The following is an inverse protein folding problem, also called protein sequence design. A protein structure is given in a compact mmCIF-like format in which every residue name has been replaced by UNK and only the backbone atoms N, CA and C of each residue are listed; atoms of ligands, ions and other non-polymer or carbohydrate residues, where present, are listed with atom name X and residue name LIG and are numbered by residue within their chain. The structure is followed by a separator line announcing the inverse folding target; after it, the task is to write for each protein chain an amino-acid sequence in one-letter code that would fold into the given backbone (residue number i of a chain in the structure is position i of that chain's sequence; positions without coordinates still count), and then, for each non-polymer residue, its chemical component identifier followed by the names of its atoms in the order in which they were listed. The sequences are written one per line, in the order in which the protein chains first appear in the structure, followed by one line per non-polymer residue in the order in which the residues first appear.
data_IF_296451064659
#
_entry.id   IF_296451064659
#
_cell.length_a   1.000
_cell.length_b   1.000
_cell.length_c   1.000
_cell.angle_alpha   90.00
_cell.angle_beta   90.00
_cell.angle_gamma   90.00
#
_symmetry.space_group_name_H-M   'P 1'
#
loop_
_entity.id
_entity.type
_entity.pdbx_description
1 polymer ?
#
# COMPACT_ATOMS: atom_id res chain seq x y z
N UNK A 1 -15.31 0.26 53.73
CA UNK A 1 -14.95 -0.62 52.75
C UNK A 1 -16.33 -0.53 51.51
N UNK A 2 -17.22 0.40 51.67
CA UNK A 2 -17.76 0.41 50.81
C UNK A 2 -17.41 1.76 49.56
N UNK A 3 -16.86 2.29 50.14
CA UNK A 3 -16.39 3.83 49.47
C UNK A 3 -15.09 3.30 49.20
N UNK A 4 -13.98 2.32 48.54
CA UNK A 4 -12.93 1.60 48.46
C UNK A 4 -13.65 0.76 47.07
N UNK A 5 -14.48 0.14 47.45
CA UNK A 5 -15.30 -0.88 46.31
C UNK A 5 -16.19 -0.15 45.38
N UNK A 6 -16.68 0.95 45.82
CA UNK A 6 -17.31 1.48 44.62
C UNK A 6 -16.45 2.74 43.75
N UNK A 7 -15.04 3.25 44.34
CA UNK A 7 -13.90 3.62 43.31
C UNK A 7 -13.15 2.56 42.84
N UNK A 8 -13.04 1.32 43.13
CA UNK A 8 -12.87 0.58 42.11
C UNK A 8 -13.59 0.01 40.50
N UNK A 9 -14.63 0.25 41.38
CA UNK A 9 -15.81 -0.20 40.13
C UNK A 9 -15.81 0.85 38.70
N UNK A 10 -15.26 1.99 39.33
CA UNK A 10 -15.46 3.38 38.45
C UNK A 10 -14.57 3.30 38.15
N UNK A 11 -12.97 3.09 38.44
CA UNK A 11 -11.66 3.01 37.63
C UNK A 11 -12.08 1.76 36.87
N UNK A 12 -12.78 0.53 37.30
CA UNK A 12 -12.22 -0.47 36.24
C UNK A 12 -13.43 -0.47 35.03
N UNK A 13 -14.72 0.27 35.03
CA UNK A 13 -15.92 0.58 34.32
C UNK A 13 -14.97 1.78 33.47
N UNK A 14 -14.36 2.82 33.74
CA UNK A 14 -13.69 3.83 32.69
C UNK A 14 -12.53 3.16 32.07
N UNK A 15 -11.47 2.14 33.19
CA UNK A 15 -10.61 1.59 32.09
C UNK A 15 -11.26 0.71 31.03
N UNK A 16 -12.24 -0.38 31.14
CA UNK A 16 -12.62 -1.13 30.23
C UNK A 16 -13.23 -0.20 29.26
N UNK A 17 -13.65 0.87 29.67
CA UNK A 17 -13.85 1.74 28.32
C UNK A 17 -13.36 2.45 27.36
N UNK A 18 -12.24 2.52 27.76
CA UNK A 18 -11.20 3.47 27.45
C UNK A 18 -10.20 2.62 26.31
N UNK A 19 -10.08 0.82 27.02
CA UNK A 19 -9.77 -0.53 26.41
C UNK A 19 -10.59 -0.89 24.95
N UNK A 20 -11.96 -0.65 25.32
CA UNK A 20 -12.92 -0.31 24.42
C UNK A 20 -12.60 0.11 22.94
N UNK A 21 -12.57 1.42 23.12
CA UNK A 21 -12.49 2.44 22.65
C UNK A 21 -11.07 2.56 21.80
N UNK A 22 -10.22 1.88 22.49
CA UNK A 22 -8.77 1.95 22.09
C UNK A 22 -8.39 1.25 20.84
N UNK A 23 -9.56 -0.17 21.19
CA UNK A 23 -9.41 -1.11 20.67
C UNK A 23 -10.33 -1.12 18.99
N UNK A 24 -11.09 -0.43 19.10
CA UNK A 24 -11.94 0.38 18.20
C UNK A 24 -11.03 0.93 17.24
N UNK A 25 -10.12 2.00 17.69
CA UNK A 25 -9.71 2.87 16.83
C UNK A 25 -8.46 2.02 16.56
N UNK A 26 -8.10 1.15 16.67
CA UNK A 26 -6.75 0.67 16.79
C UNK A 26 -7.35 -0.26 15.27
N UNK A 27 -8.47 -1.42 15.54
CA UNK A 27 -9.37 -2.24 14.29
C UNK A 27 -10.15 -0.78 13.32
N UNK A 28 -10.51 -0.08 13.73
CA UNK A 28 -11.01 0.95 12.42
C UNK A 28 -9.92 1.99 12.29
N UNK A 29 -8.70 2.63 12.86
CA UNK A 29 -7.50 3.42 12.36
C UNK A 29 -6.17 2.66 12.08
N UNK A 30 -6.37 1.87 12.50
CA UNK A 30 -4.67 1.11 12.37
C UNK A 30 -4.36 0.96 11.06
N UNK A 31 -4.53 1.92 10.58
CA UNK A 31 -3.71 2.86 8.89
C UNK A 31 -2.32 1.75 8.82
N UNK A 32 -1.46 1.56 9.52
CA UNK A 32 -0.20 0.86 9.44
C UNK A 32 -0.31 -0.43 9.33
N UNK A 33 -1.47 -0.95 9.52
CA UNK A 33 -1.65 -2.89 8.76
C UNK A 33 -2.30 -2.69 7.54
N UNK A 34 -2.81 -1.78 7.37
CA UNK A 34 -3.67 -1.89 5.49
C UNK A 34 -2.40 -2.05 4.84
N UNK A 35 -1.83 -0.85 4.65
CA UNK A 35 -0.45 -1.05 3.48
C UNK A 35 0.47 -1.97 3.80
N UNK A 36 0.67 -3.00 4.75
CA UNK A 36 2.22 -4.06 4.81
C UNK A 36 1.79 -5.09 3.62
N UNK A 37 0.52 -5.29 2.62
CA UNK A 37 0.47 -5.98 1.81
C UNK A 37 1.23 -5.16 0.22
N UNK A 38 0.82 -4.37 -0.06
CA UNK A 38 1.90 -3.29 -0.72
C UNK A 38 3.46 -3.37 -0.80
N UNK A 39 3.35 -3.78 0.66
CA UNK A 39 5.08 -3.23 1.07
C UNK A 39 5.90 -5.09 0.79
N UNK A 40 4.73 -6.16 0.84
CA UNK A 40 5.02 -7.12 0.43
C UNK A 40 5.67 -7.58 -1.07
N UNK A 41 4.03 -7.27 -1.96
CA UNK A 41 4.33 -6.90 -3.31
C UNK A 41 5.39 -6.16 -3.62
N UNK A 42 5.98 -4.94 -3.08
CA UNK A 42 7.21 -4.14 -3.28
C UNK A 42 8.36 -5.21 -3.07
N UNK A 43 8.79 -5.83 -2.10
CA UNK A 43 9.24 -6.68 -1.86
C UNK A 43 10.05 -8.36 -2.74
N UNK A 44 8.60 -8.25 -2.96
CA UNK A 44 8.06 -9.74 -4.02
C UNK A 44 8.80 -8.80 -5.02
N UNK A 45 8.44 -7.75 -5.63
CA UNK A 45 9.07 -7.43 -6.93
C UNK A 45 10.70 -7.39 -7.04
N UNK A 46 11.35 -7.01 -6.01
CA UNK A 46 13.14 -6.33 -5.82
C UNK A 46 13.35 -7.49 -5.64
N UNK A 47 12.20 -9.06 -5.12
CA UNK A 47 13.11 -10.50 -5.27
C UNK A 47 13.26 -10.74 -6.71
N UNK A 48 12.36 -10.65 -7.35
CA UNK A 48 12.28 -10.95 -8.22
C UNK A 48 13.70 -10.76 -9.69
N UNK A 49 14.03 -9.51 -9.76
CA UNK A 49 15.08 -8.95 -9.73
C UNK A 49 16.59 -9.67 -8.96
N UNK A 50 16.70 -9.91 -7.47
CA UNK A 50 17.79 -10.08 -7.13
C UNK A 50 17.64 -11.45 -7.10
N UNK A 51 16.48 -12.40 -7.11
CA UNK A 51 16.73 -13.61 -6.79
C UNK A 51 16.23 -14.76 -7.89
N UNK A 52 14.94 -14.05 -8.80
CA UNK A 52 14.62 -14.54 -10.25
C UNK A 52 15.46 -14.32 -11.22
N UNK A 53 16.09 -13.40 -11.36
CA UNK A 53 17.03 -12.52 -11.90
C UNK A 53 16.41 -11.81 -13.00
N UNK A 54 15.36 -11.26 -13.38
CA UNK A 54 14.51 -10.52 -14.00
C UNK A 54 15.13 -9.40 -14.11
N UNK A 55 15.42 -8.91 -15.56
CA UNK A 55 16.34 -7.60 -15.90
C UNK A 55 15.94 -6.53 -15.01
N UNK A 56 16.08 -5.40 -14.77
CA UNK A 56 15.92 -4.21 -13.87
C UNK A 56 15.01 -3.44 -15.21
N UNK A 57 15.98 -3.32 -16.23
CA UNK A 57 15.02 -2.86 -17.65
C UNK A 57 13.80 -3.20 -18.52
N UNK A 58 13.19 -4.22 -17.36
CA UNK A 58 11.68 -4.96 -17.53
C UNK A 58 10.99 -3.98 -17.67
N UNK A 59 9.72 -3.83 -18.73
CA UNK A 59 9.07 -2.70 -18.47
C UNK A 59 7.91 -3.23 -17.53
N UNK A 60 7.37 -4.34 -17.55
CA UNK A 60 6.64 -4.46 -16.70
C UNK A 60 6.79 -4.33 -14.91
N UNK A 61 7.95 -5.05 -14.76
CA UNK A 61 8.85 -4.98 -13.76
C UNK A 61 8.53 -3.35 -13.09
N UNK A 62 9.41 -2.22 -13.63
CA UNK A 62 9.31 -1.00 -13.98
C UNK A 62 8.12 -0.80 -13.81
N UNK A 63 6.90 -0.97 -14.59
CA UNK A 63 5.31 -0.31 -14.17
C UNK A 63 4.82 -1.21 -13.05
N UNK A 64 5.14 -2.08 -12.57
CA UNK A 64 4.42 -2.75 -11.34
C UNK A 64 4.98 -2.29 -10.25
N UNK A 65 6.66 -1.92 -10.09
CA UNK A 65 7.24 -1.07 -8.99
C UNK A 65 7.01 -0.07 -8.91
N UNK A 66 6.72 1.09 -9.63
CA UNK A 66 6.47 2.65 -9.85
C UNK A 66 4.96 2.46 -9.55
N UNK A 67 3.98 2.08 -9.91
CA UNK A 67 2.46 1.66 -9.58
C UNK A 67 2.30 1.17 -8.00
N UNK A 68 3.48 0.32 -7.19
CA UNK A 68 3.27 -0.30 -5.74
C UNK A 68 3.39 1.46 -5.47
N UNK A 69 5.05 1.98 -5.63
CA UNK A 69 5.80 3.47 -4.73
C UNK A 69 4.56 4.24 -5.12
N UNK A 70 3.97 4.40 -6.08
CA UNK A 70 3.33 5.74 -6.20
C UNK A 70 1.94 5.90 -5.54
N UNK A 71 1.31 4.68 -4.84
CA UNK A 71 0.63 4.36 -3.46
C UNK A 71 1.43 4.81 -2.11
N UNK A 72 2.54 3.78 -2.16
CA UNK A 72 2.90 3.66 -0.91
C UNK A 72 3.41 5.28 -0.68
N UNK A 73 4.04 6.48 -1.38
CA UNK A 73 4.64 7.17 -0.95
C UNK A 73 3.55 7.72 -0.51
N UNK A 74 2.12 7.88 -0.26
CA UNK A 74 1.18 8.46 0.46
C UNK A 74 0.84 7.57 1.50
N UNK A 75 1.76 6.70 1.41
CA UNK A 75 1.37 5.47 2.81
C UNK A 75 2.58 6.25 3.96
N UNK A 76 2.08 6.97 5.10
CA UNK A 76 2.40 7.56 5.90
C UNK A 76 3.45 6.24 6.81
N UNK A 77 3.60 4.86 6.14
CA UNK A 77 4.40 3.97 6.69
C UNK A 77 5.58 4.34 5.85
N UNK A 78 6.51 5.36 6.30
CA UNK A 78 8.06 5.17 6.18
C UNK A 78 8.31 5.36 7.74
N UNK A 79 8.09 4.25 8.44
CA UNK A 79 7.50 4.35 9.77
C UNK A 79 8.09 5.34 10.92
N UNK A 80 7.76 5.88 10.93
CA UNK A 80 7.81 7.24 12.19
C UNK A 80 8.91 7.89 12.07
N UNK A 81 9.48 8.72 13.61
CA UNK A 81 10.62 9.70 13.46
C UNK A 81 11.83 8.74 14.08
N UNK A 82 11.15 7.70 13.96
CA UNK A 82 12.19 6.13 14.73
C UNK A 82 12.65 5.80 13.22
N UNK A 83 12.21 5.85 12.11
CA UNK A 83 12.51 5.49 10.69
C UNK A 83 12.55 7.06 9.73
N UNK A 84 12.58 7.59 9.87
CA UNK A 84 13.07 9.00 8.70
C UNK A 84 14.56 8.93 9.03
N UNK A 85 15.38 8.41 9.32
CA UNK A 85 16.85 8.33 8.75
C UNK A 85 16.55 7.27 7.80
N UNK A 86 15.97 6.23 7.99
CA UNK A 86 15.18 5.27 7.12
C UNK A 86 14.97 5.68 5.41
N UNK A 87 13.66 6.52 5.59
CA UNK A 87 13.71 7.56 4.33
C UNK A 87 14.70 8.33 4.08
N UNK A 88 15.79 9.00 4.67
CA UNK A 88 17.11 9.82 4.05
C UNK A 88 18.03 8.88 3.65
N UNK A 89 17.91 7.55 3.74
CA UNK A 89 19.17 6.80 3.06
C UNK A 89 18.74 6.17 1.98
N UNK A 90 16.93 6.19 1.39
CA UNK A 90 16.34 5.83 0.66
C UNK A 90 16.74 6.81 -0.34
N UNK A 91 16.97 8.30 0.17
CA UNK A 91 17.46 9.72 -0.68
C UNK A 91 18.74 9.41 -1.11
N UNK A 92 19.83 8.52 -0.75
CA UNK A 92 21.10 9.09 -1.61
C UNK A 92 21.29 8.00 -2.31
N UNK A 93 20.65 6.71 -2.40
CA UNK A 93 20.92 5.40 -3.48
C UNK A 93 19.97 5.48 -4.29
N UNK A 94 19.03 6.72 -4.89
CA UNK A 94 18.20 6.53 -6.13
C UNK A 94 19.26 8.39 -6.63
N UNK A 95 19.92 8.73 -5.82
CA UNK A 95 20.85 10.04 -6.58
C UNK A 95 21.84 9.93 -7.35
N UNK A 96 21.97 8.94 -8.24
CA UNK A 96 23.20 8.65 -8.37
C UNK A 96 23.22 9.00 -10.05
N UNK A 97 22.02 8.87 -11.14
CA UNK A 97 21.39 8.90 -12.27
C UNK A 97 20.07 8.09 -12.45
N UNK A 98 19.54 9.67 -13.42
CA UNK A 98 17.90 8.78 -13.93
C UNK A 98 16.87 8.04 -12.75
N UNK A 99 15.79 8.82 -12.31
CA UNK A 99 14.70 8.90 -12.95
C UNK A 99 13.97 10.10 -11.96
N UNK A 100 13.92 11.16 -12.93
CA UNK A 100 12.91 12.34 -12.49
C UNK A 100 11.37 11.69 -12.98
N UNK A 101 10.77 10.52 -12.64
CA UNK A 101 9.46 10.55 -12.63
C UNK A 101 8.44 10.75 -11.81
N UNK A 102 8.18 12.35 -11.78
CA UNK A 102 7.61 13.47 -11.24
C UNK A 102 6.50 12.98 -10.42
N UNK A 103 6.68 12.97 -8.78
CA UNK A 103 5.06 12.76 -8.47
C UNK A 103 3.80 13.45 -9.02
N UNK A 104 3.17 12.22 -9.92
CA UNK A 104 2.48 13.28 -10.56
C UNK A 104 1.21 12.26 -11.22
N UNK A 105 1.74 11.35 -12.20
CA UNK A 105 1.18 10.29 -13.19
C UNK A 105 1.51 9.01 -12.59
N UNK A 106 1.05 8.04 -12.79
CA UNK A 106 0.93 6.97 -12.60
C UNK A 106 1.98 6.42 -13.91
N UNK A 107 2.70 5.32 -14.09
CA UNK A 107 3.30 4.77 -14.76
C UNK A 107 2.57 4.33 -16.01
N UNK A 108 3.02 4.30 -17.02
CA UNK A 108 2.71 4.15 -18.44
C UNK A 108 2.33 2.74 -18.48
N UNK A 109 1.88 1.94 -19.09
CA UNK A 109 1.53 0.60 -18.81
C UNK A 109 2.09 0.25 -20.26
N UNK A 110 3.41 -1.16 -20.05
CA UNK A 110 4.02 -1.62 -21.07
C UNK A 110 2.59 -1.96 -22.48
N UNK A 111 3.78 -1.54 -23.34
CA UNK A 111 2.62 -2.10 -24.70
C UNK A 111 2.86 -3.79 -25.21
N UNK A 112 3.88 -4.33 -24.34
CA UNK A 112 4.07 -5.85 -24.51
C UNK A 112 3.16 -6.25 -23.54
N UNK A 113 2.70 -7.63 -24.23
CA UNK A 113 1.63 -8.51 -23.27
C UNK A 113 2.44 -8.99 -21.87
N UNK A 114 1.12 -9.38 -21.20
CA UNK A 114 1.78 -9.61 -19.72
C UNK A 114 2.63 -10.95 -19.68
N UNK A 115 3.66 -11.45 -19.20
CA UNK A 115 4.19 -12.45 -19.43
C UNK A 115 4.04 -13.30 -18.00
N UNK A 116 4.15 -14.75 -18.39
CA UNK A 116 3.33 -15.18 -16.87
C UNK A 116 4.59 -15.13 -15.79
N UNK A 117 5.34 -14.60 -15.63
CA UNK A 117 6.39 -14.53 -14.50
C UNK A 117 5.57 -13.52 -13.28
N UNK A 118 4.94 -12.36 -14.18
CA UNK A 118 4.35 -11.25 -13.31
C UNK A 118 2.93 -11.23 -13.09
N UNK A 119 2.32 -12.46 -13.60
CA UNK A 119 0.81 -12.63 -13.40
C UNK A 119 0.52 -12.80 -11.82
N UNK A 120 1.63 -13.25 -11.10
CA UNK A 120 1.31 -13.51 -9.18
C UNK A 120 1.40 -12.61 -8.91
N UNK A 121 2.12 -11.39 -9.05
CA UNK A 121 2.52 -10.14 -8.79
C UNK A 121 1.70 -8.79 -9.32
N UNK A 122 1.21 -9.23 -10.23
CA UNK A 122 -0.48 -8.36 -10.69
C UNK A 122 -1.32 -9.14 -10.34
N UNK A 123 -1.41 -9.89 -9.60
CA UNK A 123 -2.75 -10.38 -8.59
C UNK A 123 -2.83 -10.22 -7.57
N UNK A 124 -1.08 -10.19 -6.77
CA UNK A 124 -1.12 -9.42 -5.33
C UNK A 124 -1.12 -8.02 -5.39
N UNK A 125 -0.61 -7.51 -6.25
CA UNK A 125 -0.83 -6.04 -6.17
C UNK A 125 -2.56 -5.51 -6.17
N UNK A 126 -3.39 -6.04 -7.24
CA UNK A 126 -4.59 -5.72 -7.24
C UNK A 126 -5.28 -5.97 -5.27
N UNK A 127 -5.02 -7.27 -4.90
CA UNK A 127 -5.35 -7.73 -3.83
C UNK A 127 -5.05 -6.76 -2.68
N UNK A 128 -3.88 -6.64 -3.06
CA UNK A 128 -3.21 -5.55 -1.86
C UNK A 128 -3.70 -4.20 -2.03
N UNK A 129 -4.03 -3.09 -2.97
CA UNK A 129 -4.38 -2.05 -3.23
C UNK A 129 -6.19 -2.53 -2.95
N UNK A 130 -6.61 -3.47 -2.63
CA UNK A 130 -7.89 -3.93 -2.65
C UNK A 130 -8.25 -3.79 -1.36
N UNK A 131 -7.40 -4.56 -0.56
CA UNK A 131 -7.11 -4.32 0.67
C UNK A 131 -6.94 -2.91 1.55
N UNK A 132 -6.06 -2.22 0.60
CA UNK A 132 -5.69 -0.79 1.43
C UNK A 132 -7.02 0.15 1.18
N UNK A 133 -7.62 -0.27 0.15
CA UNK A 133 -8.81 0.80 -0.13
C UNK A 133 -10.27 0.41 0.63
N UNK A 134 -10.34 -0.83 1.32
CA UNK A 134 -11.15 -1.21 2.29
C UNK A 134 -10.95 -0.82 3.34
N UNK A 135 -9.53 -0.76 4.38
CA UNK A 135 -8.86 -1.02 5.43
C UNK A 135 -8.38 0.05 5.91
N UNK A 136 -7.83 1.30 4.50
CA UNK A 136 -7.16 2.27 5.12
C UNK A 136 -8.16 3.52 5.28
N UNK A 137 -8.63 3.64 6.66
CA UNK A 137 -9.15 4.47 7.57
C UNK A 137 -8.52 5.56 8.35
N UNK A 138 -7.28 6.46 8.29
CA UNK A 138 -6.87 6.50 9.47
C UNK A 138 -7.58 7.84 10.16
N UNK A 139 -7.39 7.55 11.55
CA UNK A 139 -7.90 8.86 12.05
C UNK A 139 -6.91 10.36 11.89
N UNK A 140 -6.29 10.63 10.92
CA UNK A 140 -5.34 11.30 11.31
C UNK A 140 -5.86 12.71 9.81
N UNK A 141 -6.77 11.73 8.68
CA UNK A 141 -7.85 12.80 8.20
C UNK A 141 -8.48 13.79 8.74
N UNK A 142 -9.29 13.35 9.71
CA UNK A 142 -9.93 14.16 10.66
C UNK A 142 -9.05 15.87 11.25
N UNK A 143 -7.92 15.08 11.61
CA UNK A 143 -6.64 16.42 12.14
C UNK A 143 -6.19 17.75 10.97
N UNK A 144 -6.18 17.11 9.74
CA UNK A 144 -5.63 18.27 8.90
C UNK A 144 -6.37 18.00 7.39
N UNK A 145 -6.99 19.68 6.73
CA UNK A 145 -7.39 19.67 5.17
C UNK A 145 -6.23 19.24 4.02
N UNK A 146 -4.76 19.35 4.95
CA UNK A 146 -3.87 19.12 3.51
C UNK A 146 -3.75 17.40 3.87
N UNK A 147 -3.94 16.46 5.24
CA UNK A 147 -3.54 15.41 4.94
C UNK A 147 -5.18 14.85 4.41
N UNK A 148 -5.83 15.18 4.07
CA UNK A 148 -7.17 15.06 3.56
C UNK A 148 -7.18 14.63 1.71
N UNK A 149 -6.58 15.79 1.63
CA UNK A 149 -6.21 16.20 0.05
C UNK A 149 -5.53 15.15 -0.21
N UNK A 150 -4.24 15.09 0.47
CA UNK A 150 -3.10 14.05 0.20
C UNK A 150 -3.84 13.02 0.13
N UNK A 151 -4.72 12.03 1.27
CA UNK A 151 -5.44 11.05 1.30
C UNK A 151 -5.99 10.61 0.32
N UNK A 152 -6.84 11.64 -0.55
CA UNK A 152 -7.86 11.83 -1.70
C UNK A 152 -7.25 11.20 -3.01
N UNK A 153 -5.78 11.95 -2.90
CA UNK A 153 -5.23 11.63 -4.27
C UNK A 153 -4.35 10.26 -4.04
N UNK A 154 -3.82 9.58 -2.92
CA UNK A 154 -3.59 8.40 -2.98
C UNK A 154 -4.71 7.56 -3.08
N UNK A 155 -5.87 7.94 -2.57
CA UNK A 155 -6.98 6.57 -2.60
C UNK A 155 -7.30 6.95 -3.85
N UNK A 156 -7.12 7.87 -5.14
CA UNK A 156 -7.77 7.81 -6.53
C UNK A 156 -6.50 7.10 -7.25
N UNK A 157 -5.54 7.34 -6.63
CA UNK A 157 -3.91 6.50 -7.35
C UNK A 157 -4.60 4.47 -7.13
N UNK A 158 -4.55 4.59 -6.02
CA UNK A 158 -4.99 3.16 -5.50
C UNK A 158 -6.32 2.46 -6.68
N UNK A 159 -7.78 3.75 -6.95
CA UNK A 159 -8.25 2.94 -7.81
C UNK A 159 -8.00 2.70 -9.29
N UNK A 160 -7.30 3.76 -9.39
CA UNK A 160 -6.06 3.87 -10.83
C UNK A 160 -5.87 2.59 -10.78
N UNK A 161 -5.33 2.42 -10.27
CA UNK A 161 -3.87 1.06 -10.18
C UNK A 161 -5.10 -0.45 -10.00
N UNK A 162 -5.35 -0.44 -9.10
CA UNK A 162 -6.23 -1.76 -9.10
C UNK A 162 -7.36 -1.70 -10.20
N UNK A 163 -7.57 -0.67 -10.59
CA UNK A 163 -8.79 -1.03 -12.04
C UNK A 163 -7.69 -1.36 -13.36
N UNK A 164 -6.32 -0.90 -13.08
CA UNK A 164 -5.75 -1.35 -14.32
C UNK A 164 -4.95 -2.57 -14.21
N UNK A 165 -4.72 -3.24 -13.03
CA UNK A 165 -4.36 -4.48 -12.73
C UNK A 165 -5.39 -5.65 -12.95
N UNK A 166 -6.87 -5.28 -12.85
CA UNK A 166 -7.96 -6.14 -13.41
C UNK A 166 -7.90 -6.06 -14.71
N UNK A 167 -8.00 -5.13 -14.94
CA UNK A 167 -8.05 -4.76 -17.09
C UNK A 167 -7.20 -5.77 -17.50
N UNK A 168 -5.90 -6.27 -16.83
CA UNK A 168 -4.90 -7.18 -17.53
C UNK A 168 -5.47 -8.33 -17.43
N UNK A 169 -5.64 -8.54 -15.84
CA UNK A 169 -6.09 -10.00 -15.47
C UNK A 169 -6.97 -10.25 -16.02
N UNK A 170 -8.12 -9.51 -16.43
CA UNK A 170 -9.36 -9.82 -17.38
C UNK A 170 -8.56 -10.17 -18.85
N UNK A 171 -7.73 -9.39 -19.41
CA UNK A 171 -6.99 -9.80 -21.02
C UNK A 171 -6.43 -10.69 -20.77
N UNK A 172 -5.85 -11.11 -19.81
CA UNK A 172 -5.19 -12.55 -19.98
C UNK A 172 -6.23 -13.91 -19.90
N UNK A 173 -7.24 -13.57 -19.28
CA UNK A 173 -8.22 -14.98 -18.74
C UNK A 173 -9.49 -14.87 -20.41
N UNK A 174 -9.43 -14.22 -21.43
CA UNK A 174 -9.90 -13.85 -22.60
C UNK A 174 -8.50 -14.39 -23.77
N UNK A 175 -7.71 -14.60 -23.56
CA UNK A 175 -6.70 -15.03 -24.03
C UNK A 175 -6.53 -16.42 -24.13
N UNK A 176 -6.70 -16.80 -22.83
CA UNK A 176 -6.46 -18.53 -22.72
C UNK A 176 -7.71 -19.12 -22.78
N UNK A 177 -8.59 -18.42 -23.16
CA UNK A 177 -9.81 -18.84 -23.65
C UNK A 177 -10.42 -19.13 -25.04
N UNK A 178 -9.61 -18.36 -26.28
CA UNK A 178 -8.91 -18.10 -27.03
C UNK A 178 -8.84 -19.55 -27.96
N UNK A 179 -7.35 -19.47 -26.53
CA UNK A 179 -6.51 -20.57 -26.92
C UNK A 179 -6.93 -21.85 -26.91
N UNK A 180 -7.89 -21.93 -26.09
CA UNK A 180 -8.15 -23.57 -25.78
C UNK A 180 -9.43 -23.61 -26.49
N UNK A 181 -9.99 -22.81 -27.24
CA UNK A 181 -10.95 -23.05 -27.96
C UNK A 181 -10.83 -23.49 -29.46
#
# INVERSE_FOLDING_TARGET
MTLILFTLLLVTAFLFGTLVLALYCQIRFGDESAAYPLFAVRDKLIGMVVFDGVDRADPWLDYLYESANAILTGCHVMGGPAGWPRAAAFGERYGGKSSRKTEGSLPSRPDSPLEPRFAAAVEDLEAAVSHLLKHHIGWRTFMSSAERERRRIQRQRAREVRDEMRAVLSARSRRHELVTA
#
